data_IF_827493285538
#
_entry.id   IF_827493285538
#
_cell.length_a   1.000
_cell.length_b   1.000
_cell.length_c   1.000
_cell.angle_alpha   90.00
_cell.angle_beta   90.00
_cell.angle_gamma   90.00
#
_symmetry.space_group_name_H-M   'P 1'
#
loop_
_entity.id
_entity.type
_entity.pdbx_description
1 polymer ?
#
# COMPACT_ATOMS: atom_id res chain seq x y z
N UNK A 1 8.42 19.94 11.07
CA UNK A 1 7.77 18.59 10.20
C UNK A 1 6.83 19.63 8.81
N UNK A 2 7.26 18.98 7.34
CA UNK A 2 6.04 19.62 6.73
C UNK A 2 4.78 19.15 6.83
N UNK A 3 3.64 19.33 6.75
CA UNK A 3 2.68 18.86 6.39
C UNK A 3 1.85 19.50 5.25
N UNK A 4 2.25 17.96 4.54
CA UNK A 4 1.21 17.84 3.45
C UNK A 4 0.13 17.66 3.00
N UNK A 5 -0.40 18.17 2.17
CA UNK A 5 -1.87 18.66 2.14
C UNK A 5 -2.84 17.01 1.90
N UNK A 6 -3.84 16.47 2.37
CA UNK A 6 -4.24 15.38 2.43
C UNK A 6 -5.42 15.55 1.10
N UNK A 7 -5.05 15.57 -0.02
CA UNK A 7 -5.48 15.24 -1.04
C UNK A 7 -6.30 14.19 -1.27
N UNK A 8 -7.91 14.87 -1.09
CA UNK A 8 -8.97 13.43 -0.79
C UNK A 8 -8.67 12.91 -2.18
N UNK A 9 -8.52 13.56 -3.39
CA UNK A 9 -8.76 13.15 -4.92
C UNK A 9 -7.10 13.48 -5.56
N UNK A 10 -6.16 12.85 -6.40
CA UNK A 10 -5.46 12.89 -7.32
C UNK A 10 -5.84 13.20 -8.28
N UNK A 11 -4.81 13.76 -8.80
CA UNK A 11 -4.63 14.81 -10.53
C UNK A 11 -3.72 13.44 -11.22
N UNK A 12 -4.48 13.50 -12.42
CA UNK A 12 -4.11 12.20 -13.31
C UNK A 12 -2.65 12.56 -13.18
N UNK A 13 -1.88 13.05 -12.79
CA UNK A 13 -0.57 13.18 -12.99
C UNK A 13 0.15 12.38 -11.98
N UNK A 14 -0.73 12.11 -10.61
CA UNK A 14 -0.16 11.92 -9.38
C UNK A 14 -0.47 10.45 -9.55
N UNK A 15 -2.21 9.96 -10.58
CA UNK A 15 -3.05 8.87 -10.92
C UNK A 15 -1.85 7.64 -11.14
N UNK A 16 -1.34 8.89 -12.49
CA UNK A 16 -0.54 7.82 -13.32
C UNK A 16 0.94 7.62 -12.51
N UNK A 17 1.15 8.25 -12.09
CA UNK A 17 3.04 7.46 -10.80
C UNK A 17 1.92 6.90 -10.10
N UNK A 18 0.63 6.42 -9.32
CA UNK A 18 0.56 5.63 -8.71
C UNK A 18 0.74 4.42 -9.90
N UNK A 19 -0.09 4.35 -10.63
CA UNK A 19 -0.77 3.36 -11.28
C UNK A 19 0.86 2.62 -12.20
N UNK A 20 1.75 3.03 -12.23
CA UNK A 20 2.90 2.95 -12.81
C UNK A 20 4.07 1.99 -11.68
N UNK A 21 3.71 2.89 -10.41
CA UNK A 21 4.60 2.29 -9.68
C UNK A 21 4.29 0.98 -9.39
N UNK A 22 2.77 0.73 -9.23
CA UNK A 22 2.17 -0.72 -8.69
C UNK A 22 2.50 -1.70 -10.29
N UNK A 23 2.38 -1.17 -11.11
CA UNK A 23 2.95 -2.17 -12.34
C UNK A 23 4.10 -2.73 -12.48
N UNK A 24 4.97 -1.64 -11.60
CA UNK A 24 6.50 -1.99 -11.96
C UNK A 24 6.75 -2.81 -10.65
N UNK A 25 6.24 -2.69 -9.62
CA UNK A 25 6.81 -2.90 -8.07
C UNK A 25 5.97 -3.99 -7.17
N UNK A 26 4.75 -3.90 -7.71
CA UNK A 26 3.79 -4.91 -7.21
C UNK A 26 3.51 -5.60 -8.22
N UNK A 27 4.28 -6.52 -9.17
CA UNK A 27 3.34 -7.14 -9.79
C UNK A 27 1.89 -8.36 -9.31
N UNK A 28 1.18 -8.85 -10.29
CA UNK A 28 0.07 -9.47 -9.66
C UNK A 28 1.28 -11.04 -9.65
N UNK A 29 0.40 -11.42 -8.77
CA UNK A 29 0.75 -13.06 -7.84
C UNK A 29 -0.40 -14.06 -8.65
N UNK A 30 -1.48 -14.14 -8.41
CA UNK A 30 -2.18 -15.19 -8.92
C UNK A 30 -2.43 -16.30 -8.24
N UNK A 31 -2.08 -15.67 -6.83
CA UNK A 31 -2.74 -16.61 -5.32
C UNK A 31 -3.37 -15.84 -4.23
N UNK A 32 -4.34 -16.11 -4.02
CA UNK A 32 -5.34 -15.29 -3.07
C UNK A 32 -4.48 -16.15 -1.26
N UNK A 33 -3.48 -15.75 -1.49
CA UNK A 33 -2.86 -15.78 -0.27
C UNK A 33 -2.75 -14.42 0.97
N UNK A 34 -3.45 -14.98 2.48
CA UNK A 34 -3.71 -13.93 3.48
C UNK A 34 -2.31 -13.96 4.12
N UNK A 35 -1.56 -12.83 4.12
CA UNK A 35 -0.49 -12.17 5.10
C UNK A 35 -0.75 -10.61 5.32
N UNK A 36 -0.13 -10.27 6.56
CA UNK A 36 0.06 -9.14 6.72
C UNK A 36 0.55 -8.09 5.84
N UNK A 37 1.61 -8.63 5.27
CA UNK A 37 2.02 -7.82 4.12
C UNK A 37 1.67 -7.91 3.00
N UNK A 38 0.50 -8.39 1.81
CA UNK A 38 -0.55 -7.58 1.13
C UNK A 38 -1.97 -7.12 1.66
N UNK A 39 -2.25 -6.94 3.16
CA UNK A 39 -3.23 -5.94 3.78
C UNK A 39 -3.15 -4.76 2.90
N UNK A 40 -4.23 -4.25 2.73
CA UNK A 40 -4.56 -2.69 2.19
C UNK A 40 -3.36 -1.98 3.56
N UNK A 41 -4.06 -1.75 4.33
CA UNK A 41 -3.47 -1.23 5.69
C UNK A 41 -1.94 -1.08 4.88
N UNK A 42 -1.41 -2.50 5.35
CA UNK A 42 0.16 -1.94 5.34
C UNK A 42 0.63 -1.91 3.87
N UNK A 43 0.11 -1.96 2.73
CA UNK A 43 0.52 -1.81 1.70
C UNK A 43 0.33 -0.15 1.02
N UNK A 44 -0.68 0.58 1.54
CA UNK A 44 -0.81 1.26 1.40
C UNK A 44 0.06 2.70 2.28
N UNK A 45 -0.03 2.16 3.41
CA UNK A 45 1.63 2.97 4.16
C UNK A 45 2.69 2.80 3.70
N UNK A 46 3.15 1.44 3.01
CA UNK A 46 4.19 1.33 2.46
C UNK A 46 4.59 2.67 1.31
N UNK A 47 3.18 2.70 0.81
CA UNK A 47 3.71 3.48 -0.62
C UNK A 47 2.94 4.75 -0.75
N UNK A 48 2.34 4.98 0.42
CA UNK A 48 2.04 6.63 0.77
C UNK A 48 3.73 6.81 1.11
N UNK A 49 4.48 6.53 2.22
CA UNK A 49 5.45 6.74 2.37
C UNK A 49 6.69 7.01 1.29
N UNK A 50 6.98 6.02 0.80
CA UNK A 50 7.59 6.32 -0.88
C UNK A 50 7.28 7.28 -1.71
N UNK A 51 5.83 7.47 -1.91
CA UNK A 51 5.62 8.45 -2.73
C UNK A 51 5.56 10.16 -2.14
N UNK A 52 5.85 10.23 -0.98
CA UNK A 52 5.57 11.13 0.13
C UNK A 52 7.18 11.69 -0.29
N UNK A 53 8.37 10.80 0.54
CA UNK A 53 9.52 10.78 -0.09
C UNK A 53 10.59 11.11 -1.30
N UNK A 54 9.58 10.63 -2.37
CA UNK A 54 10.28 10.83 -3.91
C UNK A 54 9.15 12.05 -4.64
N UNK A 55 8.16 11.82 -4.32
CA UNK A 55 7.29 12.99 -5.26
C UNK A 55 6.55 14.19 -4.65
N UNK A 56 6.82 13.88 -2.97
CA UNK A 56 6.04 15.46 -2.44
C UNK A 56 4.43 15.25 -2.26
N UNK A 57 3.73 14.55 -2.19
CA UNK A 57 2.11 14.05 -2.31
C UNK A 57 1.91 12.85 -1.24
N UNK A 58 0.82 12.83 -0.79
CA UNK A 58 0.51 11.55 0.61
C UNK A 58 -0.63 11.10 -0.41
N UNK A 59 -0.88 10.19 0.15
CA UNK A 59 -1.96 8.69 -0.45
C UNK A 59 -2.89 8.36 0.56
N UNK A 60 -4.02 8.54 0.26
CA UNK A 60 -4.85 7.66 1.47
C UNK A 60 -5.18 6.21 0.80
N UNK A 61 -5.93 5.47 1.74
CA UNK A 61 -6.13 3.98 1.25
C UNK A 61 -6.97 4.10 0.33
N UNK A 62 -7.82 4.77 0.22
CA UNK A 62 -8.88 4.71 -1.05
C UNK A 62 -8.47 5.01 -2.18
N UNK A 63 -7.08 5.83 -2.41
CA UNK A 63 -6.57 6.20 -3.36
C UNK A 63 -5.40 5.03 -4.09
N UNK A 64 -5.08 4.45 -3.13
CA UNK A 64 -4.26 3.33 -3.32
C UNK A 64 -4.96 2.27 -3.73
N UNK A 65 -6.19 1.62 -3.03
CA UNK A 65 -7.38 1.09 -3.26
C UNK A 65 -8.05 1.09 -4.84
N UNK A 66 -8.34 1.95 -5.15
CA UNK A 66 -8.87 2.43 -6.48
C UNK A 66 -7.76 2.54 -7.34
N UNK A 67 -6.68 2.61 -7.33
CA UNK A 67 -5.63 1.98 -8.05
C UNK A 67 -5.22 0.62 -8.40
N UNK A 68 -5.63 -0.24 -7.96
CA UNK A 68 -5.33 -1.51 -7.25
C UNK A 68 -7.04 -2.15 -8.29
N UNK A 69 -8.26 -1.76 -8.07
CA UNK A 69 -8.82 -1.66 -8.77
C UNK A 69 -9.00 -1.15 -10.23
N UNK A 70 -8.66 0.02 -10.53
CA UNK A 70 -8.26 0.10 -11.89
C UNK A 70 -7.28 -0.85 -12.73
N UNK A 71 -6.59 -1.29 -11.86
CA UNK A 71 -5.24 -2.28 -12.40
C UNK A 71 -6.00 -3.45 -12.64
N UNK A 72 -7.08 -3.60 -11.93
CA UNK A 72 -7.82 -5.32 -12.11
C UNK A 72 -7.03 -6.47 -11.44
N UNK A 73 -6.13 -5.79 -10.14
CA UNK A 73 -6.26 -6.48 -9.03
C UNK A 73 -6.94 -7.33 -8.41
N UNK A 74 -6.84 -8.70 -8.47
CA UNK A 74 -7.44 -9.39 -7.48
C UNK A 74 -7.42 -8.98 -5.98
N UNK A 75 -9.26 -8.40 -5.26
CA UNK A 75 -9.46 -7.73 -4.13
C UNK A 75 -9.80 -8.98 -3.79
N UNK A 76 -9.30 -9.33 -2.29
CA UNK A 76 -10.07 -10.42 -1.64
C UNK A 76 -10.19 -9.97 -0.33
N UNK A 77 -11.21 -10.42 0.79
CA UNK A 77 -11.30 -9.73 1.79
C UNK A 77 -11.44 -11.09 2.90
N UNK A 78 -11.21 -10.28 4.19
CA UNK A 78 -11.26 -12.03 5.66
C UNK A 78 -12.81 -10.68 5.98
N UNK A 79 -14.06 -11.81 5.93
CA UNK A 79 -14.72 -11.48 6.41
C UNK A 79 -14.92 -10.96 7.83
N UNK A 80 -15.73 -10.33 8.86
CA UNK A 80 -15.63 -9.65 9.85
C UNK A 80 -16.24 -10.90 10.51
N UNK A 81 -16.97 -10.42 11.82
CA UNK A 81 -17.55 -11.21 12.93
C UNK A 81 -19.46 -11.80 11.98
N UNK A 82 -19.94 -13.02 12.32
CA UNK A 82 -21.09 -12.98 11.56
C UNK A 82 -22.05 -12.41 12.51
N UNK A 83 -22.49 -11.26 12.41
CA UNK A 83 -24.41 -10.46 13.36
C UNK A 83 -25.21 -11.67 13.34
N UNK A 84 -25.71 -12.26 14.43
CA UNK A 84 -26.62 -13.01 14.40
C UNK A 84 -27.81 -12.32 14.02
N UNK A 85 -27.99 -11.42 15.40
CA UNK A 85 -29.00 -10.31 14.86
C UNK A 85 -29.72 -9.61 13.55
N UNK A 86 -28.25 -9.57 12.88
CA UNK A 86 -28.59 -8.50 11.33
C UNK A 86 -28.62 -9.88 10.20
N UNK A 87 -28.21 -11.13 10.74
CA UNK A 87 -28.14 -11.72 9.58
C UNK A 87 -27.33 -11.36 8.37
N UNK A 88 -25.72 -11.00 9.16
CA UNK A 88 -25.14 -10.35 8.01
C UNK A 88 -23.52 -10.53 8.48
N UNK A 89 -22.69 -10.55 8.10
CA UNK A 89 -20.91 -10.53 8.23
C UNK A 89 -20.72 -8.88 8.75
N UNK A 90 -20.67 -8.70 9.33
CA UNK A 90 -19.85 -7.44 10.34
C UNK A 90 -18.59 -6.96 10.43
N UNK A 91 -18.13 -5.79 10.34
CA UNK A 91 -16.59 -6.34 10.22
C UNK A 91 -16.06 -6.83 12.18
N UNK A 92 -15.02 -7.33 12.28
CA UNK A 92 -14.79 -8.02 13.34
C UNK A 92 -14.34 -6.69 14.46
N UNK A 93 -14.94 -6.81 15.76
CA UNK A 93 -14.64 -6.44 16.94
C UNK A 93 -13.24 -6.63 17.81
N UNK A 94 -12.84 -7.94 17.12
CA UNK A 94 -11.56 -8.81 18.01
C UNK A 94 -10.60 -8.15 16.99
N UNK A 95 -9.49 -7.04 17.50
CA UNK A 95 -7.97 -6.72 16.86
C UNK A 95 -8.11 -5.59 17.44
N UNK A 96 -6.78 -5.01 18.33
CA UNK A 96 -7.27 -3.64 18.99
C UNK A 96 -6.95 -2.25 17.86
N UNK A 97 -7.45 -2.47 16.35
CA UNK A 97 -7.48 -1.20 15.15
C UNK A 97 -9.52 -1.78 14.66
N UNK A 98 -10.59 -1.81 15.18
CA UNK A 98 -11.55 -1.19 14.19
C UNK A 98 -11.47 -0.15 13.55
N UNK A 99 -10.66 -0.06 12.11
CA UNK A 99 -10.64 0.97 11.43
C UNK A 99 -11.40 1.11 10.03
N UNK A 100 -12.99 1.48 10.69
CA UNK A 100 -13.72 1.47 9.77
C UNK A 100 -13.49 2.78 9.23
N UNK A 101 -12.19 2.71 8.32
CA UNK A 101 -12.28 4.41 7.29
C UNK A 101 -13.45 3.67 6.12
N UNK A 102 -13.88 4.94 5.16
CA UNK A 102 -14.40 4.75 4.20
C UNK A 102 -13.98 3.61 2.69
N UNK A 103 -12.50 3.12 3.23
CA UNK A 103 -12.32 2.52 1.97
C UNK A 103 -13.01 0.95 2.36
N UNK A 104 -13.41 0.31 3.27
CA UNK A 104 -13.47 -0.69 4.33
C UNK A 104 -14.83 -1.09 4.15
N UNK A 105 -15.63 0.40 4.22
CA UNK A 105 -16.69 -0.07 4.41
C UNK A 105 -18.12 -0.83 2.86
N UNK A 106 -17.28 0.10 1.46
CA UNK A 106 -17.51 -0.35 0.35
C UNK A 106 -17.48 -2.20 0.09
N UNK A 107 -16.47 -3.18 0.58
CA UNK A 107 -16.41 -4.33 1.00
C UNK A 107 -17.03 -4.89 1.92
N UNK A 108 -17.53 -4.00 2.74
CA UNK A 108 -18.03 -5.04 4.19
C UNK A 108 -16.75 -5.66 4.70
N UNK A 109 -15.43 -5.42 4.66
CA UNK A 109 -14.43 -6.21 5.58
C UNK A 109 -14.01 -5.58 6.48
N UNK A 110 -13.69 -6.98 7.54
CA UNK A 110 -12.49 -6.53 8.74
C UNK A 110 -11.40 -6.24 7.77
N UNK A 111 -10.88 -6.62 7.35
CA UNK A 111 -9.60 -7.15 6.28
C UNK A 111 -9.96 -6.98 4.92
N UNK A 112 -9.20 -6.07 4.36
CA UNK A 112 -8.83 -5.96 2.74
C UNK A 112 -7.31 -6.59 2.47
N UNK A 113 -7.20 -7.62 1.44
CA UNK A 113 -6.07 -8.12 1.27
C UNK A 113 -5.94 -7.68 -0.57
N UNK A 114 -4.48 -7.32 -1.33
CA UNK A 114 -4.65 -6.93 -2.54
C UNK A 114 -3.35 -8.77 -2.78
N UNK A 115 -3.75 -9.21 -4.12
CA UNK A 115 -3.00 -10.51 -4.46
C UNK A 115 -1.79 -9.74 -5.41
N UNK A 116 -0.85 -9.91 -4.34
CA UNK A 116 0.55 -9.45 -4.34
C UNK A 116 1.33 -10.08 -3.50
N UNK A 117 3.02 -10.08 -3.81
CA UNK A 117 3.86 -10.46 -2.94
C UNK A 117 4.18 -9.66 -1.78
N UNK A 118 3.39 -10.43 -0.16
CA UNK A 118 3.98 -9.44 0.71
C UNK A 118 5.26 -9.61 1.10
N UNK A 119 6.65 -10.41 0.49
CA UNK A 119 7.37 -10.09 0.66
C UNK A 119 8.39 -8.91 -0.32
N UNK A 120 7.84 -8.44 -1.45
CA UNK A 120 8.30 -7.40 -2.03
C UNK A 120 7.67 -6.24 -1.28
N UNK A 121 6.70 -6.28 -0.79
CA UNK A 121 6.51 -4.64 0.04
C UNK A 121 7.09 -5.10 1.23
N UNK A 122 7.60 -5.83 1.96
CA UNK A 122 8.35 -5.80 2.81
C UNK A 122 9.70 -5.65 2.70
N UNK A 123 9.94 -5.98 1.57
CA UNK A 123 11.30 -5.04 0.92
C UNK A 123 11.33 -4.09 0.57
N UNK A 124 10.34 -3.29 -0.43
CA UNK A 124 9.82 -1.63 -0.50
C UNK A 124 9.54 -1.27 0.68
N UNK A 125 9.54 -1.20 2.18
CA UNK A 125 9.35 -1.06 3.52
C UNK A 125 10.49 -0.65 3.75
N UNK A 126 11.93 -1.19 3.42
CA UNK A 126 13.06 -1.55 3.78
C UNK A 126 13.55 0.22 3.22
N UNK A 127 13.33 0.80 1.95
CA UNK A 127 13.22 1.80 1.64
C UNK A 127 12.81 2.88 2.03
N UNK A 128 11.96 2.69 3.09
CA UNK A 128 11.58 3.84 3.66
C UNK A 128 11.59 4.84 5.13
N UNK A 129 12.98 3.63 5.43
CA UNK A 129 13.50 3.98 6.78
C UNK A 129 14.94 3.64 6.90
N UNK A 130 15.80 4.47 7.68
CA UNK A 130 17.12 4.26 7.86
C UNK A 130 17.91 2.94 9.17
N UNK A 131 18.67 2.37 8.06
CA UNK A 131 19.19 1.33 8.61
C UNK A 131 19.80 1.37 9.60
N UNK A 132 19.67 0.78 10.77
CA UNK A 132 20.36 1.46 12.10
C UNK A 132 22.19 0.68 12.02
N UNK A 133 22.96 1.31 12.75
CA UNK A 133 24.47 0.82 12.10
C UNK A 133 24.95 -0.55 12.41
N UNK A 134 24.22 -1.14 13.01
CA UNK A 134 24.34 -2.64 13.22
C UNK A 134 23.90 -4.12 12.19
N UNK A 135 23.20 -3.38 11.10
CA UNK A 135 22.70 -3.81 9.88
C UNK A 135 23.55 -4.83 9.01
N UNK A 136 23.26 -6.15 9.02
CA UNK A 136 24.01 -7.03 7.83
C UNK A 136 24.62 -6.30 6.72
N UNK A 137 25.90 -6.38 6.07
CA UNK A 137 26.18 -6.07 4.72
C UNK A 137 24.83 -6.50 3.22
N UNK A 138 24.51 -7.77 3.47
CA UNK A 138 23.34 -8.05 2.75
C UNK A 138 22.15 -7.13 3.06
N UNK A 139 21.53 -6.69 3.84
CA UNK A 139 20.16 -5.72 4.17
C UNK A 139 20.65 -4.34 3.66
N UNK A 140 21.96 -4.07 3.70
CA UNK A 140 22.74 -2.56 3.74
C UNK A 140 22.78 -2.52 1.80
N UNK A 141 23.18 -3.24 1.50
CA UNK A 141 22.91 -3.81 -0.21
C UNK A 141 21.75 -3.60 -1.24
N UNK A 142 20.75 -4.95 -0.18
CA UNK A 142 19.23 -4.65 -0.69
C UNK A 142 18.40 -3.45 -0.49
N UNK A 143 18.62 -2.13 0.84
CA UNK A 143 18.34 -1.32 0.59
C UNK A 143 19.10 -0.20 -0.36
N UNK A 144 20.20 -0.51 -0.23
CA UNK A 144 20.93 0.18 -1.53
C UNK A 144 20.60 0.72 -3.50
N UNK A 145 20.09 -1.06 -2.97
CA UNK A 145 19.31 -1.35 -5.08
C UNK A 145 17.91 -0.92 -4.77
N UNK A 146 17.27 -0.56 -3.91
CA UNK A 146 15.84 -0.56 -3.85
C UNK A 146 15.81 0.69 -3.95
N UNK A 147 16.66 1.49 -3.37
CA UNK A 147 16.61 3.20 -3.60
C UNK A 147 16.82 3.62 -4.53
N UNK A 148 18.16 2.71 -5.17
CA UNK A 148 18.23 3.34 -6.67
C UNK A 148 17.03 2.79 -7.69
N UNK A 149 16.87 1.42 -7.45
CA UNK A 149 15.34 1.58 -8.86
C UNK A 149 14.11 2.53 -8.14
N UNK A 150 14.06 2.97 -7.08
CA UNK A 150 13.37 3.78 -6.72
C UNK A 150 13.43 5.35 -7.11
N UNK A 151 15.04 5.86 -7.13
CA UNK A 151 15.31 6.66 -7.64
C UNK A 151 15.32 7.16 -8.93
N UNK A 152 15.48 6.12 -9.86
CA UNK A 152 15.78 5.72 -11.83
C UNK A 152 14.03 5.45 -12.13
N UNK A 153 12.89 5.05 -10.89
CA UNK A 153 11.31 5.66 -11.15
C UNK A 153 11.35 7.03 -11.02
N UNK A 154 11.62 7.53 -10.37
CA UNK A 154 11.37 8.92 -10.21
C UNK A 154 12.20 9.69 -11.24
N UNK A 155 12.81 9.32 -11.25
CA UNK A 155 13.73 10.34 -12.76
C UNK A 155 12.73 9.72 -14.34
N UNK A 156 11.92 8.90 -14.55
CA UNK A 156 11.68 8.45 -15.83
C UNK A 156 10.00 9.04 -15.67
N UNK A 157 9.82 9.39 -14.39
CA UNK A 157 8.41 9.78 -14.36
C UNK A 157 8.29 10.95 -13.56
N UNK A 158 8.68 12.35 -14.27
CA UNK A 158 9.04 13.38 -13.22
C UNK A 158 7.86 13.95 -12.89
N UNK A 159 7.84 14.20 -11.67
CA UNK A 159 6.40 15.30 -11.41
C UNK A 159 6.95 16.41 -10.30
N UNK A 160 6.04 17.50 -11.59
CA UNK A 160 6.32 18.91 -11.48
C UNK A 160 4.87 19.48 -10.58
N UNK A 161 4.64 19.99 -9.28
CA UNK A 161 3.84 20.35 -9.15
C UNK A 161 3.32 21.96 -9.86
#
# INVERSE_FOLDING_TARGET
MKRFPINTELTEAQKNIILTFILKFLPKRGNKRKHSGNELEYVANVIDRIIKQQFGFSLTRKNVLKCFEELQYDIFTRNGDWNSEEKKWVPSKKGDIVRMGDAFSDYNAAFIYIDIDATIVRDLKLATFTLPPNASEEKRLDKTKLDEQIKLFKQSHPYRD
#
